data_IF_537814016202
#
_entry.id   IF_537814016202
#
_cell.length_a   1.000
_cell.length_b   1.000
_cell.length_c   1.000
_cell.angle_alpha   90.00
_cell.angle_beta   90.00
_cell.angle_gamma   90.00
#
_symmetry.space_group_name_H-M   'P 1'
#
loop_
_entity.id
_entity.type
_entity.pdbx_description
1 polymer ?
#
# COMPACT_ATOMS: atom_id res chain seq x y z
N UNK A 1 -12.65 2.43 16.36
CA UNK A 1 -11.72 2.07 16.82
C UNK A 1 -11.47 0.44 16.02
N UNK A 2 -10.85 0.53 15.10
CA UNK A 2 -10.43 -0.40 14.45
C UNK A 2 -9.16 -0.86 15.14
N UNK A 3 -9.84 -2.48 15.33
CA UNK A 3 -8.30 -3.25 16.27
C UNK A 3 -7.33 -4.09 15.38
N UNK A 4 -6.40 -5.00 15.08
CA UNK A 4 -5.50 -5.57 14.16
C UNK A 4 -6.56 -6.95 14.66
N UNK A 5 -6.36 -7.03 13.17
CA UNK A 5 -7.38 -8.45 12.54
C UNK A 5 -8.95 -7.96 12.37
N UNK A 6 -9.08 -7.06 12.14
CA UNK A 6 -10.72 -6.62 11.95
C UNK A 6 -10.44 -5.63 10.71
N UNK A 7 -11.27 -6.71 9.80
CA UNK A 7 -11.95 -5.70 8.40
C UNK A 7 -12.84 -4.51 8.74
N UNK A 8 -12.36 -3.07 8.11
CA UNK A 8 -13.62 -2.57 8.19
C UNK A 8 -13.95 -2.23 6.52
N UNK A 9 -15.39 -2.07 6.51
CA UNK A 9 -16.07 -1.72 5.38
C UNK A 9 -16.67 -0.68 5.18
N UNK A 10 -16.40 0.55 4.32
CA UNK A 10 -16.75 1.96 4.63
C UNK A 10 -18.07 1.85 3.11
N UNK A 11 -19.54 1.85 3.53
CA UNK A 11 -20.41 1.98 2.45
C UNK A 11 -20.95 3.35 2.22
N UNK A 12 -21.64 3.59 1.07
CA UNK A 12 -22.81 4.49 1.05
C UNK A 12 -22.30 5.42 -0.89
N UNK A 13 -23.61 6.12 -0.61
CA UNK A 13 -23.45 6.23 -2.31
C UNK A 13 -22.36 7.13 -3.07
N UNK A 14 -22.62 7.43 -4.39
CA UNK A 14 -21.18 8.39 -4.77
C UNK A 14 -21.82 9.61 -4.32
N UNK A 15 -20.14 10.23 -4.30
CA UNK A 15 -19.78 11.56 -4.20
C UNK A 15 -20.44 11.42 -2.42
N UNK A 16 -20.37 10.31 -1.28
CA UNK A 16 -20.90 10.48 -0.03
C UNK A 16 -19.22 11.06 0.88
N UNK A 17 -18.16 11.10 0.35
CA UNK A 17 -16.37 11.44 0.74
C UNK A 17 -15.86 9.78 0.88
N UNK A 18 -16.22 8.95 0.50
CA UNK A 18 -15.64 7.74 1.40
C UNK A 18 -13.94 7.52 0.91
N UNK A 19 -13.88 7.68 -0.62
CA UNK A 19 -12.65 8.35 -1.29
C UNK A 19 -11.99 9.04 0.13
N UNK A 20 -12.37 10.68 0.02
CA UNK A 20 -11.99 11.45 0.82
C UNK A 20 -11.71 10.74 2.20
N UNK A 21 -12.50 10.10 2.98
CA UNK A 21 -12.17 9.74 4.08
C UNK A 21 -11.35 8.79 4.11
N UNK A 22 -10.78 7.87 3.37
CA UNK A 22 -9.75 6.89 3.18
C UNK A 22 -8.37 7.81 2.73
N UNK A 23 -8.65 8.54 1.76
CA UNK A 23 -7.18 9.34 1.54
C UNK A 23 -6.90 10.46 2.37
N UNK A 24 -8.09 11.10 3.74
CA UNK A 24 -7.29 11.46 4.98
C UNK A 24 -6.53 10.28 6.07
N UNK A 25 -7.14 9.31 6.07
CA UNK A 25 -6.69 8.17 6.86
C UNK A 25 -5.50 7.52 5.96
N UNK A 26 -5.36 8.05 4.86
CA UNK A 26 -3.90 7.96 4.27
C UNK A 26 -3.05 8.89 4.55
N UNK A 27 -3.03 10.24 5.49
CA UNK A 27 -2.41 10.97 5.64
C UNK A 27 -2.21 11.77 4.32
N UNK A 28 -2.85 11.70 3.28
CA UNK A 28 -2.79 12.42 1.84
C UNK A 28 -3.73 13.33 1.29
N UNK A 29 -4.68 13.46 2.59
CA UNK A 29 -5.91 14.64 2.25
C UNK A 29 -5.09 15.60 2.50
N UNK A 30 -5.05 17.05 1.39
CA UNK A 30 -4.16 18.29 1.85
C UNK A 30 -5.76 19.02 2.45
N UNK A 31 -5.32 20.57 2.80
CA UNK A 31 -5.68 21.78 3.30
C UNK A 31 -6.63 21.24 4.92
N UNK A 32 -7.71 21.97 5.06
CA UNK A 32 -8.23 22.01 6.70
C UNK A 32 -9.01 20.61 6.62
N UNK A 33 -8.06 19.70 7.37
CA UNK A 33 -8.58 18.51 8.15
C UNK A 33 -8.91 19.11 10.00
N UNK A 34 -9.91 18.76 9.90
CA UNK A 34 -10.75 19.05 11.38
C UNK A 34 -10.85 17.59 12.12
N UNK A 35 -10.64 17.54 13.21
CA UNK A 35 -10.80 15.97 14.09
C UNK A 35 -8.97 15.83 14.53
N UNK A 36 -9.29 14.30 15.01
CA UNK A 36 -8.25 13.78 15.25
C UNK A 36 -8.00 12.43 14.95
N UNK A 37 -7.24 11.96 14.15
CA UNK A 37 -6.58 10.28 13.88
C UNK A 37 -5.99 10.12 14.39
N UNK A 38 -5.65 8.96 14.80
CA UNK A 38 -4.72 7.97 15.61
C UNK A 38 -4.55 6.74 15.36
N UNK A 39 -3.21 6.22 15.24
CA UNK A 39 -2.63 4.77 15.42
C UNK A 39 -2.02 4.49 16.55
N UNK A 40 -2.87 3.42 17.13
CA UNK A 40 -1.91 3.14 18.27
C UNK A 40 -2.03 4.26 19.50
N UNK A 41 -2.99 5.19 19.84
CA UNK A 41 -2.93 5.97 20.13
C UNK A 41 -1.88 7.22 20.13
N UNK A 42 -1.13 7.21 18.75
CA UNK A 42 -0.28 8.12 17.86
C UNK A 42 -0.42 8.84 16.46
N UNK A 43 -0.47 10.44 16.81
CA UNK A 43 -0.81 11.28 15.64
C UNK A 43 -0.10 10.83 14.42
N UNK A 44 -0.91 10.92 13.25
CA UNK A 44 -0.49 10.08 11.39
C UNK A 44 1.63 11.40 12.00
N UNK A 45 2.27 10.07 11.67
CA UNK A 45 3.36 10.63 11.21
C UNK A 45 4.17 9.65 10.09
N UNK A 46 5.35 10.53 9.92
CA UNK A 46 6.24 9.52 8.27
C UNK A 46 6.48 8.25 9.28
N UNK A 47 6.46 7.88 10.16
CA UNK A 47 6.81 6.34 10.78
C UNK A 47 5.84 5.48 10.43
N UNK A 48 4.51 6.25 10.56
CA UNK A 48 2.71 5.74 10.34
C UNK A 48 2.74 5.31 8.99
N UNK A 49 3.66 6.42 7.97
CA UNK A 49 2.86 6.08 6.54
C UNK A 49 3.99 5.48 5.88
N UNK A 50 5.64 5.57 6.38
CA UNK A 50 6.15 3.91 6.07
C UNK A 50 5.81 2.73 6.22
N UNK A 51 4.91 2.16 7.33
CA UNK A 51 4.38 1.45 7.74
C UNK A 51 3.10 0.97 7.00
N UNK A 52 2.38 1.88 6.53
CA UNK A 52 0.55 1.49 5.84
C UNK A 52 0.96 2.13 4.51
N UNK A 53 0.16 0.83 4.25
CA UNK A 53 -0.36 0.63 2.85
C UNK A 53 -1.42 0.89 2.41
N UNK A 54 -1.24 2.23 1.00
CA UNK A 54 -2.97 2.59 0.31
C UNK A 54 -2.78 2.12 -0.90
N UNK A 55 -3.75 1.32 -1.42
CA UNK A 55 -3.89 1.29 -2.89
C UNK A 55 -4.61 2.53 -3.31
N UNK A 56 -4.49 3.14 -4.53
CA UNK A 56 -5.14 4.13 -5.27
C UNK A 56 -6.24 3.57 -6.04
N UNK A 57 -7.61 4.74 -6.03
CA UNK A 57 -8.52 4.19 -7.24
C UNK A 57 -7.70 3.69 -8.58
N UNK A 58 -6.68 4.47 -8.58
CA UNK A 58 -5.87 3.93 -10.78
C UNK A 58 -4.77 3.36 -9.96
N UNK A 59 -4.42 2.60 -10.96
CA UNK A 59 -2.88 2.28 -11.05
C UNK A 59 -2.15 2.97 -11.25
N UNK A 60 -1.18 3.27 -10.37
CA UNK A 60 0.53 3.65 -10.84
C UNK A 60 1.36 3.42 -11.18
N UNK A 61 1.94 2.57 -12.17
CA UNK A 61 2.75 1.09 -12.44
C UNK A 61 3.89 1.51 -13.74
N UNK A 62 5.08 0.97 -13.87
CA UNK A 62 5.57 1.11 -14.73
C UNK A 62 4.95 0.52 -16.13
N UNK A 63 4.55 0.93 -16.96
CA UNK A 63 3.92 -0.03 -17.49
C UNK A 63 5.11 -0.58 -18.97
N UNK A 64 6.09 -0.50 -18.36
CA UNK A 64 7.30 -1.21 -19.40
C UNK A 64 8.16 -2.33 -18.42
N UNK A 65 7.63 -2.72 -17.31
CA UNK A 65 8.08 -3.78 -16.11
C UNK A 65 6.77 -5.12 -16.11
N UNK A 66 7.66 -6.15 -16.45
CA UNK A 66 6.94 -6.87 -15.74
C UNK A 66 6.47 -7.01 -14.41
N UNK A 67 5.54 -7.98 -13.95
CA UNK A 67 5.04 -7.89 -12.67
C UNK A 67 6.46 -8.61 -11.59
N UNK A 68 7.38 -9.46 -11.93
CA UNK A 68 8.44 -9.73 -11.20
C UNK A 68 9.22 -8.42 -10.98
N UNK A 69 9.92 -7.97 -11.82
CA UNK A 69 10.31 -6.48 -12.08
C UNK A 69 9.85 -5.63 -11.01
N UNK A 70 8.70 -5.10 -11.19
CA UNK A 70 7.45 -4.21 -10.90
C UNK A 70 7.47 -4.70 -8.95
N UNK A 71 7.70 -5.64 -8.48
CA UNK A 71 7.24 -5.94 -7.10
C UNK A 71 9.18 -5.91 -6.72
N UNK A 72 9.69 -6.46 -7.59
CA UNK A 72 11.55 -6.50 -7.05
C UNK A 72 11.72 -5.43 -6.57
N UNK A 73 11.58 -3.86 -7.54
CA UNK A 73 11.71 -2.89 -7.46
C UNK A 73 11.42 -1.95 -6.01
N UNK A 74 10.19 -2.47 -6.06
CA UNK A 74 9.16 -1.98 -5.16
C UNK A 74 9.98 -3.03 -3.56
N UNK A 75 10.28 -3.38 -3.23
CA UNK A 75 10.99 -4.37 -2.47
C UNK A 75 12.25 -3.81 -1.97
N UNK A 76 12.93 -3.78 -3.04
CA UNK A 76 14.54 -2.68 -2.80
C UNK A 76 14.49 -1.72 -2.29
N UNK A 77 13.33 -1.01 -3.01
CA UNK A 77 13.02 0.64 -2.60
C UNK A 77 12.09 0.53 -0.93
N UNK A 78 11.60 -0.47 -0.65
CA UNK A 78 10.63 0.30 0.58
C UNK A 78 11.27 -1.10 1.65
N UNK A 79 11.80 -2.08 1.87
CA UNK A 79 12.45 -3.09 2.81
C UNK A 79 13.40 -2.37 3.52
N UNK A 80 13.50 -2.83 4.45
CA UNK A 80 14.85 -2.34 5.03
C UNK A 80 16.16 -2.05 4.38
N UNK A 81 17.01 -1.35 4.81
CA UNK A 81 18.51 -1.78 4.55
C UNK A 81 19.32 -3.00 5.43
N UNK A 82 18.33 -3.54 6.12
CA UNK A 82 19.04 -4.86 7.12
C UNK A 82 19.20 -5.94 6.16
N UNK A 83 17.98 -6.12 4.88
CA UNK A 83 17.61 -7.39 4.10
C UNK A 83 18.95 -7.16 3.54
N UNK A 84 19.10 -8.06 3.04
CA UNK A 84 20.40 -7.88 1.56
C UNK A 84 19.68 -8.25 0.23
N UNK A 85 20.06 -7.78 -0.87
CA UNK A 85 19.60 -7.77 -1.96
C UNK A 85 18.82 -9.19 -2.48
N UNK A 86 19.10 -10.49 -2.26
CA UNK A 86 19.01 -11.59 -2.42
C UNK A 86 17.47 -11.88 -1.42
N UNK A 87 17.68 -11.17 0.00
CA UNK A 87 16.37 -11.64 0.93
C UNK A 87 15.15 -10.72 0.44
N UNK A 88 15.17 -9.76 0.03
CA UNK A 88 14.90 -8.50 -0.69
C UNK A 88 14.13 -8.86 -2.21
N UNK A 89 14.65 -9.93 -2.63
CA UNK A 89 14.20 -10.16 -4.04
C UNK A 89 13.19 -11.75 -3.77
N UNK A 90 13.66 -13.08 -3.01
CA UNK A 90 13.13 -13.26 -2.37
C UNK A 90 11.76 -13.21 -1.50
N UNK A 91 11.44 -11.73 -0.91
CA UNK A 91 10.37 -11.68 -0.40
C UNK A 91 9.36 -11.06 -1.88
N UNK A 92 9.94 -10.84 -2.53
CA UNK A 92 9.03 -10.16 -4.12
C UNK A 92 8.36 -11.53 -4.31
N UNK A 93 8.82 -12.76 -4.50
CA UNK A 93 8.69 -14.10 -4.98
C UNK A 93 7.69 -14.58 -4.14
N UNK A 94 7.81 -14.18 -2.62
CA UNK A 94 7.07 -14.82 -1.92
C UNK A 94 5.44 -14.30 -1.95
N UNK A 95 5.56 -13.26 -2.87
CA UNK A 95 4.16 -12.21 -2.61
C UNK A 95 3.58 -12.11 -3.92
N UNK A 96 4.53 -12.81 -4.95
CA UNK A 96 3.64 -13.38 -6.11
C UNK A 96 3.12 -14.46 -5.63
N UNK A 97 3.60 -15.43 -4.95
CA UNK A 97 2.91 -16.83 -4.88
C UNK A 97 1.93 -16.44 -3.92
N UNK A 98 1.78 -15.54 -3.03
CA UNK A 98 0.56 -15.20 -2.21
C UNK A 98 -0.28 -14.44 -3.04
N UNK A 99 -0.58 -14.02 -3.62
CA UNK A 99 -1.07 -13.18 -4.46
C UNK A 99 -1.73 -13.73 -5.57
N UNK A 100 -1.16 -15.28 -6.15
CA UNK A 100 -1.60 -16.35 -7.35
C UNK A 100 -0.89 -15.33 -8.37
N UNK A 101 0.11 -14.73 -9.05
CA UNK A 101 0.24 -14.01 -9.68
C UNK A 101 1.37 -15.18 -10.68
N UNK A 102 1.75 -16.01 -10.03
CA UNK A 102 2.59 -16.81 -10.63
C UNK A 102 3.13 -17.60 -12.14
N UNK A 103 1.80 -17.09 -13.27
CA UNK A 103 1.42 -17.60 -14.15
C UNK A 103 1.51 -16.00 -15.06
N UNK A 104 1.46 -15.13 -14.79
CA UNK A 104 1.52 -13.74 -15.43
C UNK A 104 2.85 -13.14 -14.44
N UNK A 105 3.81 -13.79 -13.65
CA UNK A 105 5.24 -13.11 -13.17
C UNK A 105 6.05 -12.69 -14.17
N UNK A 106 6.27 -13.02 -15.44
CA UNK A 106 6.98 -12.35 -16.90
C UNK A 106 6.36 -11.53 -18.03
N UNK A 107 4.98 -11.39 -17.45
CA UNK A 107 4.05 -10.59 -18.37
C UNK A 107 4.48 -8.95 -18.12
N UNK A 108 4.64 -8.08 -18.67
CA UNK A 108 5.04 -6.64 -18.61
C UNK A 108 3.10 -6.34 -17.85
N UNK A 109 3.26 -5.21 -17.13
CA UNK A 109 1.90 -5.04 -16.49
C UNK A 109 1.43 -3.87 -17.56
N UNK A 110 0.00 -4.40 -18.22
CA UNK A 110 -0.56 -3.27 -19.08
C UNK A 110 -1.62 -4.43 -19.59
#
# INVERSE_FOLDING_TARGET
>A
MVKPGEMFVMLGPSGSGKTTLLTALGGRLGGNLKGTITYNGEPFSNKIKRRTGFVTQDDVLYAHLTVTETLVYTALLRLPNTFTKKEKIAQAEAVIQQLGLARCKNSIIG
#
